data_IF_972583761997
#
_entry.id   IF_972583761997
#
_cell.length_a   1.000
_cell.length_b   1.000
_cell.length_c   1.000
_cell.angle_alpha   90.00
_cell.angle_beta   90.00
_cell.angle_gamma   90.00
#
_symmetry.space_group_name_H-M   'P 1'
#
loop_
_entity.id
_entity.type
_entity.pdbx_description
1 polymer ?
#
# COMPACT_ATOMS: atom_id res chain seq x y z
N UNK A 1 -2.27 -10.82 -13.69
CA UNK A 1 -3.77 -10.65 -13.41
C UNK A 1 -3.72 -8.89 -13.88
N UNK A 2 -4.32 -8.22 -13.68
CA UNK A 2 -4.61 -6.97 -13.84
C UNK A 2 -5.41 -6.25 -12.57
N UNK A 3 -4.81 -5.22 -12.64
CA UNK A 3 -5.51 -4.57 -10.74
C UNK A 3 -7.36 -4.77 -10.60
N UNK A 4 -7.90 -4.28 -11.90
CA UNK A 4 -9.38 -4.82 -11.80
C UNK A 4 -9.75 -6.40 -11.70
N UNK A 5 -9.11 -7.33 -11.89
CA UNK A 5 -8.67 -8.59 -11.23
C UNK A 5 -9.05 -8.94 -10.04
N UNK A 6 -7.91 -8.12 -9.61
CA UNK A 6 -7.59 -8.29 -8.03
C UNK A 6 -8.60 -8.08 -8.10
N UNK A 7 -8.88 -6.61 -7.79
CA UNK A 7 -10.23 -6.44 -6.76
C UNK A 7 -11.32 -7.14 -6.64
N UNK A 8 -11.69 -7.89 -7.87
CA UNK A 8 -12.91 -8.64 -8.00
C UNK A 8 -12.55 -10.17 -6.99
N UNK A 9 -10.81 -10.76 -6.48
CA UNK A 9 -10.26 -11.45 -6.18
C UNK A 9 -9.65 -11.24 -4.61
N UNK A 10 -9.88 -10.08 -4.02
CA UNK A 10 -9.48 -9.81 -2.57
C UNK A 10 -11.03 -10.86 -1.93
N UNK A 11 -10.59 -11.43 -1.09
CA UNK A 11 -11.62 -12.17 -0.21
C UNK A 11 -11.90 -10.67 1.02
N UNK A 12 -13.02 -11.10 1.15
CA UNK A 12 -13.26 -10.67 2.64
C UNK A 12 -12.67 -10.28 3.50
N UNK A 13 -11.69 -11.60 3.92
CA UNK A 13 -10.74 -11.30 5.13
C UNK A 13 -9.89 -12.01 4.55
N UNK A 14 -8.64 -11.05 5.03
CA UNK A 14 -6.76 -12.02 4.41
C UNK A 14 -5.92 -11.86 5.65
N UNK A 15 -5.19 -12.80 5.49
CA UNK A 15 -3.97 -12.37 6.06
C UNK A 15 -2.80 -11.17 5.30
N UNK A 16 -2.34 -10.56 6.07
CA UNK A 16 -0.84 -9.43 4.96
C UNK A 16 -0.30 -10.35 4.46
N UNK A 17 0.29 -11.63 3.74
CA UNK A 17 0.31 -12.10 3.17
C UNK A 17 -0.01 -12.54 1.94
N UNK A 18 -1.26 -13.12 1.95
CA UNK A 18 -1.92 -13.55 0.73
C UNK A 18 -2.51 -11.83 0.32
N UNK A 19 -2.59 -11.17 0.87
CA UNK A 19 -2.88 -9.75 0.31
C UNK A 19 -1.56 -9.63 -1.00
N UNK A 20 -0.22 -9.62 -0.01
CA UNK A 20 0.89 -9.41 -0.78
C UNK A 20 1.15 -10.87 -1.99
N UNK A 21 0.38 -11.69 -1.95
CA UNK A 21 0.79 -12.98 -2.92
C UNK A 21 -0.29 -12.43 -4.07
N UNK A 22 -1.34 -11.83 -3.94
CA UNK A 22 -2.60 -11.52 -4.70
C UNK A 22 -1.58 -10.60 -5.37
N UNK A 23 -1.35 -9.62 -4.72
CA UNK A 23 -0.55 -8.14 -5.07
C UNK A 23 0.10 -8.40 -6.25
N UNK A 24 1.31 -9.50 -6.27
CA UNK A 24 2.38 -9.91 -6.48
C UNK A 24 2.38 -10.84 -8.18
N UNK A 25 0.60 -11.59 -8.48
CA UNK A 25 0.57 -11.56 -9.12
C UNK A 25 -0.17 -10.62 -10.57
N UNK A 26 -0.70 -9.08 -9.71
CA UNK A 26 -0.77 -7.98 -10.58
C UNK A 26 0.55 -7.88 -10.95
N UNK A 27 1.44 -7.56 -10.34
CA UNK A 27 2.80 -6.76 -10.57
C UNK A 27 3.97 -7.48 -9.63
N UNK A 28 5.25 -7.96 -10.32
CA UNK A 28 5.89 -8.19 -9.39
C UNK A 28 6.80 -7.39 -8.36
N UNK A 29 6.15 -7.26 -7.13
CA UNK A 29 6.98 -6.13 -6.22
C UNK A 29 8.44 -6.21 -5.58
N UNK A 30 9.52 -7.81 -6.21
CA UNK A 30 10.55 -7.41 -6.04
C UNK A 30 11.20 -6.86 -7.11
N UNK A 31 10.79 -7.17 -8.43
CA UNK A 31 11.19 -6.45 -9.68
C UNK A 31 11.17 -5.05 -9.11
N UNK A 32 10.53 -4.59 -8.80
CA UNK A 32 10.45 -3.09 -8.25
C UNK A 32 12.19 -2.30 -7.64
N UNK A 33 12.09 -3.15 -6.52
CA UNK A 33 13.27 -2.55 -5.95
C UNK A 33 14.65 -3.07 -6.93
N UNK A 34 14.78 -3.47 -7.56
CA UNK A 34 15.93 -3.74 -8.06
C UNK A 34 15.44 -2.85 -9.88
N UNK A 35 14.41 -1.89 -9.83
CA UNK A 35 14.32 -0.88 -11.29
C UNK A 35 15.15 0.06 -11.22
N UNK A 36 15.59 0.89 -12.29
CA UNK A 36 16.42 2.13 -12.13
C UNK A 36 15.30 2.97 -11.97
N UNK A 37 15.81 4.33 -11.08
CA UNK A 37 15.14 5.09 -10.32
C UNK A 37 14.31 5.82 -11.51
N UNK A 38 14.76 6.19 -12.28
CA UNK A 38 13.97 6.80 -13.48
C UNK A 38 12.27 5.81 -13.85
N UNK A 39 12.80 4.58 -13.73
CA UNK A 39 11.22 3.53 -14.51
C UNK A 39 10.36 3.54 -12.34
N UNK A 40 11.42 3.54 -11.39
CA UNK A 40 10.46 3.89 -9.92
C UNK A 40 9.74 4.77 -9.82
N UNK A 41 10.72 6.29 -10.32
CA UNK A 41 9.68 7.23 -10.30
C UNK A 41 8.42 7.81 -11.41
N UNK A 42 8.24 6.83 -12.66
CA UNK A 42 7.26 6.71 -13.56
C UNK A 42 6.37 5.94 -12.91
N UNK A 43 6.83 4.56 -12.32
CA UNK A 43 5.94 3.56 -11.68
C UNK A 43 5.07 4.59 -10.44
N UNK A 44 5.80 5.00 -9.45
CA UNK A 44 5.00 6.13 -8.35
C UNK A 44 4.20 7.34 -9.30
N UNK A 45 4.46 7.75 -10.19
CA UNK A 45 3.52 8.84 -10.24
C UNK A 45 2.38 8.44 -10.59
N UNK A 46 2.62 7.30 -11.77
CA UNK A 46 1.14 6.24 -12.08
C UNK A 46 0.45 5.56 -10.94
N UNK A 47 1.02 5.21 -9.67
CA UNK A 47 0.06 4.83 -8.95
C UNK A 47 -0.28 6.39 -7.89
N UNK A 48 0.51 7.23 -7.96
CA UNK A 48 0.02 8.11 -6.74
C UNK A 48 -1.50 8.72 -7.53
N UNK A 49 -1.20 9.26 -9.12
CA UNK A 49 -2.65 9.08 -9.86
C UNK A 49 -3.97 8.17 -9.74
N UNK A 50 -3.19 7.29 -9.83
CA UNK A 50 -4.64 6.17 -9.65
C UNK A 50 -4.73 6.20 -8.23
N UNK A 51 -4.38 6.33 -7.34
CA UNK A 51 -4.64 6.33 -5.68
C UNK A 51 -5.80 8.14 -5.43
N UNK A 52 -5.24 8.53 -5.95
CA UNK A 52 -6.06 9.86 -6.09
C UNK A 52 -7.28 9.78 -6.76
N UNK A 53 -7.27 9.60 -7.83
CA UNK A 53 -8.41 9.25 -8.83
C UNK A 53 -9.59 8.52 -7.79
N UNK A 54 -9.01 7.40 -7.35
CA UNK A 54 -9.71 5.89 -6.91
C UNK A 54 -10.45 7.00 -5.65
N UNK A 55 -10.06 7.89 -4.94
CA UNK A 55 -10.55 8.88 -3.50
C UNK A 55 -11.13 9.58 -4.17
N UNK A 56 -11.15 10.29 -5.37
CA UNK A 56 -12.05 10.72 -5.81
C UNK A 56 -13.19 10.71 -5.52
N UNK A 57 -12.88 8.89 -6.28
CA UNK A 57 -14.52 8.49 -6.78
C UNK A 57 -15.48 7.82 -5.08
N UNK A 58 -14.42 7.66 -4.27
CA UNK A 58 -14.95 7.36 -3.07
C UNK A 58 -15.44 8.58 -2.52
N UNK A 59 -14.54 10.00 -2.55
CA UNK A 59 -15.33 11.06 -2.14
C UNK A 59 -16.32 11.20 -2.23
N UNK A 60 -16.80 11.57 -3.92
CA UNK A 60 -18.01 11.76 -4.48
C UNK A 60 -19.25 10.67 -4.89
N UNK A 61 -19.06 9.56 -4.18
CA UNK A 61 -19.71 8.51 -3.47
C UNK A 61 -19.96 8.31 -1.99
N UNK A 62 -19.51 9.18 -1.31
CA UNK A 62 -19.96 9.30 0.05
C UNK A 62 -19.02 8.26 0.67
N UNK A 63 -18.36 7.63 0.34
CA UNK A 63 -17.38 6.26 1.00
C UNK A 63 -16.37 6.27 1.55
N UNK A 64 -15.92 7.89 2.25
CA UNK A 64 -14.94 8.10 2.41
C UNK A 64 -15.21 7.95 4.37
N UNK A 65 -14.99 7.27 5.24
CA UNK A 65 -14.56 7.32 6.50
C UNK A 65 -13.96 8.62 7.28
N UNK A 66 -14.85 9.15 7.86
CA UNK A 66 -14.26 10.30 9.01
C UNK A 66 -14.29 9.90 10.60
N UNK A 67 -13.32 9.46 11.22
CA UNK A 67 -13.26 8.71 12.36
C UNK A 67 -13.01 10.45 13.21
N UNK A 68 -13.89 11.10 13.99
CA UNK A 68 -13.41 12.32 14.46
C UNK A 68 -14.08 13.81 13.49
N UNK A 69 -14.74 13.48 12.54
CA UNK A 69 -14.64 14.42 11.46
C UNK A 69 -13.84 14.72 10.08
N UNK A 70 -12.71 14.16 10.51
CA UNK A 70 -11.49 14.32 9.56
C UNK A 70 -11.27 13.10 8.98
N UNK A 71 -10.97 13.44 7.09
CA UNK A 71 -11.01 11.85 6.31
C UNK A 71 -9.87 11.28 6.48
N UNK A 72 -9.76 9.65 7.10
CA UNK A 72 -8.65 8.95 7.05
C UNK A 72 -8.69 8.03 5.42
N UNK A 73 -7.55 7.98 5.08
CA UNK A 73 -7.17 7.10 4.10
C UNK A 73 -7.18 5.65 4.69
N UNK A 74 -7.46 4.91 5.03
CA UNK A 74 -7.87 3.61 5.47
C UNK A 74 -7.82 2.28 4.08
N UNK A 75 -6.51 1.83 4.34
CA UNK A 75 -6.23 0.45 3.10
C UNK A 75 -5.66 -0.86 4.33
N UNK A 76 -6.38 -2.04 3.62
CA UNK A 76 -6.19 -3.57 4.34
C UNK A 76 -5.26 -4.10 4.10
N UNK A 77 -4.07 -3.96 3.52
CA UNK A 77 -3.00 -4.30 3.12
C UNK A 77 -1.65 -4.07 4.27
N UNK A 78 -0.59 -4.47 4.35
CA UNK A 78 0.80 -4.69 5.42
C UNK A 78 0.89 -2.88 5.03
N UNK A 79 1.16 -2.35 6.10
CA UNK A 79 1.65 -0.93 6.37
C UNK A 79 3.41 -1.18 6.00
N UNK A 80 3.78 -0.45 5.28
CA UNK A 80 5.08 -0.05 4.66
C UNK A 80 5.54 1.13 5.01
N UNK A 81 6.45 1.15 6.34
CA UNK A 81 6.90 2.40 6.71
C UNK A 81 8.07 3.29 5.39
N UNK A 82 7.03 4.82 5.08
CA UNK A 82 7.85 5.45 4.24
C UNK A 82 8.07 7.18 5.14
N UNK A 83 9.09 7.61 4.33
CA UNK A 83 9.31 8.96 4.99
C UNK A 83 8.24 9.89 5.51
N UNK A 84 7.02 9.40 4.86
CA UNK A 84 5.77 10.25 5.19
C UNK A 84 5.48 9.80 6.38
N UNK A 85 4.98 8.33 6.52
CA UNK A 85 4.48 7.94 7.60
C UNK A 85 5.40 6.65 9.20
N UNK A 86 6.76 6.95 8.51
CA UNK A 86 7.83 6.72 9.56
C UNK A 86 7.75 7.18 10.87
N UNK A 87 7.76 6.99 12.04
CA UNK A 87 8.04 7.89 12.95
C UNK A 87 9.23 8.80 13.21
N UNK A 88 9.37 10.18 13.83
CA UNK A 88 10.81 10.81 13.92
C UNK A 88 11.27 9.72 14.89
N UNK A 89 13.13 9.84 14.42
CA UNK A 89 13.72 9.18 14.87
C UNK A 89 14.00 7.97 14.69
N UNK A 90 12.84 7.27 14.14
CA UNK A 90 12.99 6.03 13.53
C UNK A 90 14.12 5.96 12.35
N UNK A 91 15.45 5.22 12.57
CA UNK A 91 15.82 4.63 11.24
C UNK A 91 15.26 3.53 9.92
N UNK A 92 15.77 3.42 8.91
CA UNK A 92 14.93 3.11 8.02
C UNK A 92 15.50 1.55 8.01
N UNK A 93 13.95 0.74 7.91
CA UNK A 93 14.41 -0.36 8.27
C UNK A 93 14.54 -1.38 6.73
N UNK A 94 15.52 -1.47 6.31
CA UNK A 94 15.59 -2.14 4.58
C UNK A 94 15.73 -3.85 4.44
N UNK A 95 15.38 -4.20 5.50
CA UNK A 95 14.12 -5.88 5.44
C UNK A 95 12.96 -5.94 5.56
N UNK A 96 12.19 -4.79 5.67
CA UNK A 96 10.82 -4.42 4.61
C UNK A 96 10.94 -4.73 3.29
N UNK A 97 12.11 -4.31 2.41
CA UNK A 97 11.84 -4.42 1.11
C UNK A 97 11.85 -6.27 0.92
N UNK A 98 12.63 -6.85 2.19
CA UNK A 98 12.80 -8.32 1.24
C UNK A 98 10.99 -8.91 1.91
N UNK A 99 10.55 -8.60 2.97
CA UNK A 99 9.34 -8.62 3.69
C UNK A 99 8.12 -8.13 2.43
N UNK A 100 8.19 -7.41 1.97
CA UNK A 100 7.28 -6.34 1.08
C UNK A 100 6.34 -5.77 1.94
N UNK A 101 6.79 -5.37 3.25
CA UNK A 101 6.04 -4.82 4.42
C UNK A 101 5.10 -5.90 5.44
N UNK A 102 5.01 -6.85 5.08
CA UNK A 102 4.13 -7.99 5.96
C UNK A 102 5.54 -7.85 7.23
N UNK A 103 4.36 -7.36 8.35
CA UNK A 103 5.00 -7.86 9.90
C UNK A 103 5.46 -6.43 10.38
N UNK A 104 5.66 -5.11 8.92
CA UNK A 104 6.35 -4.13 9.52
C UNK A 104 5.15 -3.21 10.58
N UNK A 105 4.18 -3.32 10.59
CA UNK A 105 2.88 -2.83 10.92
C UNK A 105 2.96 -2.80 12.72
N UNK A 106 3.42 -4.36 13.10
CA UNK A 106 3.74 -5.28 14.69
C UNK A 106 4.63 -4.26 15.10
N UNK A 107 5.82 -3.72 14.26
CA UNK A 107 6.76 -2.93 14.82
C UNK A 107 6.98 -1.14 14.86
N UNK A 108 5.38 -0.96 14.77
CA UNK A 108 5.36 0.73 15.05
C UNK A 108 3.67 0.60 15.71
N UNK A 109 2.63 -0.49 15.67
CA UNK A 109 1.94 0.39 16.24
C UNK A 109 1.14 -0.77 17.29
N UNK A 110 2.17 -1.78 17.47
CA UNK A 110 1.74 -2.60 18.84
C UNK A 110 2.33 -1.83 20.27
N UNK A 111 1.06 -1.22 20.85
CA UNK A 111 0.78 -1.36 22.35
C UNK A 111 0.80 -2.16 22.69
#
# INVERSE_FOLDING_TARGET
MTLSEFAKQLPAEFTEQEFVNLMNRVIDMKSIVDMPEAERDALFDGAQYLVDFILLVREVKGELNSPEGRPVVAYRGPFVPNALTRPDGVAVDPTALETLGVGEGEKYFDG
#
